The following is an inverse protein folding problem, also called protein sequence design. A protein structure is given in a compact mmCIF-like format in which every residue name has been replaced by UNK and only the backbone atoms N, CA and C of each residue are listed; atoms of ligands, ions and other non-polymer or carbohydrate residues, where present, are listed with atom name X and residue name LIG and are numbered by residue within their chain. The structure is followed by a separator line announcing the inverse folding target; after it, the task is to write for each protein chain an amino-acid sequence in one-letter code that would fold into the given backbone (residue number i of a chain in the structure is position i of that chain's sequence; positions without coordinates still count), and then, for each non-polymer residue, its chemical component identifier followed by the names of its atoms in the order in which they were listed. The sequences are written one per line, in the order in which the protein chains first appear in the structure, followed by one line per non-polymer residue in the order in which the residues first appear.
data_IF_279750716922
#
_entry.id   IF_279750716922
#
_cell.length_a   1.000
_cell.length_b   1.000
_cell.length_c   1.000
_cell.angle_alpha   90.00
_cell.angle_beta   90.00
_cell.angle_gamma   90.00
#
_symmetry.space_group_name_H-M   'P 1'
#
loop_
_entity.id
_entity.type
_entity.pdbx_description
1 polymer ?
#
# COMPACT_ATOMS: atom_id res chain seq x y z
N UNK A 1 -5.25 7.65 3.88
CA UNK A 1 -3.63 7.12 3.46
C UNK A 1 -3.71 6.71 2.03
N UNK A 2 -3.50 7.61 0.90
CA UNK A 2 -3.54 6.80 -0.49
C UNK A 2 -2.41 6.74 -1.02
N UNK A 3 -1.85 5.53 -0.44
CA UNK A 3 -0.24 5.43 -1.18
C UNK A 3 -0.48 5.44 -2.50
N UNK A 4 -1.34 4.69 -3.49
CA UNK A 4 -1.31 5.02 -4.97
C UNK A 4 -1.10 6.04 -5.36
N UNK A 5 -1.74 7.50 -5.17
CA UNK A 5 -1.82 8.64 -5.35
C UNK A 5 -0.85 9.16 -4.86
N UNK A 6 -0.11 8.73 -3.81
CA UNK A 6 0.97 9.45 -3.13
C UNK A 6 2.00 9.13 -4.38
N UNK A 7 2.03 7.90 -4.68
CA UNK A 7 3.21 7.37 -5.98
C UNK A 7 3.06 7.84 -6.90
N UNK A 8 1.70 8.14 -7.27
CA UNK A 8 1.89 8.47 -8.66
C UNK A 8 1.98 10.14 -9.01
N UNK A 9 1.69 10.98 -7.53
CA UNK A 9 2.23 12.21 -7.66
C UNK A 9 3.70 12.18 -7.07
N UNK A 10 4.29 11.68 -6.49
CA UNK A 10 6.03 11.34 -6.59
C UNK A 10 6.35 11.39 -8.10
N UNK A 11 6.03 10.59 -8.57
CA UNK A 11 6.58 10.15 -10.05
C UNK A 11 6.03 11.52 -10.94
N UNK A 12 5.08 12.04 -11.18
CA UNK A 12 4.81 13.20 -11.65
C UNK A 12 5.93 14.65 -11.02
N UNK A 13 6.36 14.44 -9.86
CA UNK A 13 6.69 15.60 -9.51
C UNK A 13 8.08 15.57 -9.12
N UNK A 14 9.13 14.37 -8.79
CA UNK A 14 10.10 13.94 -9.13
C UNK A 14 10.49 13.91 -7.53
N UNK A 15 9.61 13.57 -6.65
CA UNK A 15 9.39 14.37 -4.78
C UNK A 15 10.04 12.82 -4.27
N UNK A 16 11.20 12.65 -3.80
CA UNK A 16 12.13 11.78 -3.32
C UNK A 16 11.38 11.09 -2.10
N UNK A 17 10.60 12.79 -0.89
CA UNK A 17 10.33 12.41 0.22
C UNK A 17 9.32 11.95 0.23
N UNK A 18 8.22 11.80 -0.54
CA UNK A 18 6.98 11.22 -1.01
C UNK A 18 7.08 9.69 -1.86
N UNK A 19 8.25 9.52 -2.48
CA UNK A 19 8.37 8.15 -2.92
C UNK A 19 9.08 7.46 -1.45
N UNK A 20 9.49 7.84 -0.43
CA UNK A 20 10.07 6.80 1.01
C UNK A 20 8.82 7.14 1.81
N UNK A 21 8.14 7.86 1.89
CA UNK A 21 6.72 7.75 2.42
C UNK A 21 6.01 7.08 1.95
N UNK A 22 5.62 6.70 0.82
CA UNK A 22 5.07 5.48 -0.08
C UNK A 22 5.36 3.80 0.65
N UNK A 23 7.09 3.97 0.54
CA UNK A 23 7.69 2.86 0.86
C UNK A 23 7.36 2.43 2.06
N UNK A 24 7.37 3.07 3.25
CA UNK A 24 6.91 2.90 4.99
C UNK A 24 5.45 2.78 4.94
N UNK A 25 4.62 2.95 4.09
CA UNK A 25 2.94 2.46 4.72
C UNK A 25 3.10 1.14 4.55
N UNK A 26 4.02 0.16 4.60
CA UNK A 26 3.66 -1.61 3.94
C UNK A 26 3.01 -1.78 5.44
N UNK A 27 3.48 -1.41 6.77
CA UNK A 27 3.74 -1.70 8.04
C UNK A 27 2.33 -1.48 8.62
N UNK A 28 1.79 -0.46 7.95
CA UNK A 28 0.33 0.19 8.50
C UNK A 28 -0.40 -0.63 8.04
N UNK A 29 -0.34 -0.53 6.19
CA UNK A 29 -1.06 -1.40 5.69
C UNK A 29 -1.64 -2.69 6.64
N UNK A 30 -0.57 -3.35 6.52
CA UNK A 30 -0.64 -4.79 7.15
C UNK A 30 -1.30 -4.69 8.90
N UNK A 31 -1.29 -3.86 9.43
CA UNK A 31 -1.76 -4.03 10.43
C UNK A 31 -3.00 -3.45 10.44
N UNK A 32 -3.51 -2.45 9.50
CA UNK A 32 -5.25 -2.33 9.08
C UNK A 32 -5.89 -3.38 8.99
N UNK A 33 -5.06 -4.64 8.16
CA UNK A 33 -5.79 -5.76 7.17
C UNK A 33 -5.84 -6.90 8.27
N UNK A 34 -4.65 -7.03 9.41
CA UNK A 34 -4.68 -7.88 10.39
C UNK A 34 -6.20 -8.03 11.67
N UNK A 35 -5.83 -6.17 11.66
CA UNK A 35 -7.02 -6.01 12.50
C UNK A 35 -8.73 -6.00 12.10
N UNK A 36 -8.43 -5.99 10.78
CA UNK A 36 -10.07 -6.00 10.03
C UNK A 36 -10.30 -8.09 9.93
N UNK A 37 -9.24 -8.58 9.65
CA UNK A 37 -9.03 -9.87 9.74
C UNK A 37 -9.83 -10.40 11.17
N UNK A 38 -9.45 -10.18 11.90
CA UNK A 38 -9.19 -10.52 13.78
C UNK A 38 -10.63 -9.75 14.24
N UNK A 39 -10.91 -8.74 14.17
CA UNK A 39 -12.87 -8.40 13.74
C UNK A 39 -13.85 -9.30 13.30
N UNK A 40 -13.36 -9.56 11.79
CA UNK A 40 -14.84 -10.43 11.08
C UNK A 40 -14.73 -11.91 11.07
N UNK A 41 -13.37 -12.17 11.72
CA UNK A 41 -13.25 -13.69 11.70
C UNK A 41 -13.91 -13.71 13.68
N UNK A 42 -13.83 -12.60 14.36
CA UNK A 42 -14.90 -13.00 15.58
C UNK A 42 -16.62 -12.98 15.44
N UNK A 43 -16.81 -11.92 14.69
CA UNK A 43 -18.00 -11.72 14.02
C UNK A 43 -19.10 -12.55 13.60
N UNK A 44 -18.04 -13.69 13.02
CA UNK A 44 -18.33 -14.95 12.21
C UNK A 44 -18.42 -15.70 13.15
N UNK A 45 -17.42 -16.33 14.09
CA UNK A 45 -17.86 -17.10 15.37
C UNK A 45 -19.05 -16.94 16.20
N UNK A 46 -19.60 -15.25 16.65
CA UNK A 46 -20.13 -15.32 17.10
C UNK A 46 -21.58 -15.05 16.74
N UNK A 47 -21.21 -15.72 15.42
CA UNK A 47 -22.75 -15.93 14.35
C UNK A 47 -23.40 -14.30 14.39
N UNK A 48 -23.27 -12.42 14.48
CA UNK A 48 -23.08 -11.94 14.28
C UNK A 48 -22.94 -11.57 12.89
N UNK A 49 -24.46 -11.10 12.24
CA UNK A 49 -24.16 -9.84 10.54
C UNK A 49 -23.08 -10.67 9.52
N UNK A 50 -22.30 -10.88 9.87
CA UNK A 50 -20.97 -11.41 9.10
C UNK A 50 -21.54 -12.66 9.13
N UNK A 51 -21.81 -13.15 7.68
CA UNK A 51 -21.68 -14.68 6.55
C UNK A 51 -20.42 -14.81 6.51
N UNK A 52 -20.27 -16.30 5.81
CA UNK A 52 -18.75 -16.19 5.08
C UNK A 52 -18.34 -15.67 4.26
N UNK A 53 -19.89 -15.47 2.97
CA UNK A 53 -19.66 -14.71 2.32
C UNK A 53 -18.88 -13.55 2.09
N UNK A 54 -19.78 -12.55 2.96
CA UNK A 54 -18.66 -10.92 3.49
C UNK A 54 -17.61 -11.38 3.66
N UNK A 55 -17.76 -12.18 4.79
CA UNK A 55 -15.89 -12.20 5.27
C UNK A 55 -14.96 -12.69 3.93
N UNK A 56 -14.99 -13.75 3.23
CA UNK A 56 -14.48 -13.88 1.67
C UNK A 56 -14.42 -12.52 1.02
N UNK A 57 -15.47 -11.75 0.45
CA UNK A 57 -15.40 -10.48 0.04
C UNK A 57 -14.49 -9.56 0.36
N UNK A 58 -14.46 -9.03 1.91
CA UNK A 58 -14.09 -8.55 2.52
C UNK A 58 -12.53 -8.57 2.77
N UNK A 59 -11.84 -10.03 2.80
CA UNK A 59 -10.44 -10.64 2.70
C UNK A 59 -10.04 -10.18 1.04
N UNK A 60 -10.47 -10.54 -0.14
CA UNK A 60 -10.51 -10.16 -1.31
C UNK A 60 -9.91 -8.93 -1.69
N UNK A 61 -11.01 -8.32 -0.95
CA UNK A 61 -10.99 -6.73 -0.95
C UNK A 61 -9.16 -6.31 -0.49
N UNK A 62 -9.02 -6.47 0.91
CA UNK A 62 -8.30 -6.61 1.09
C UNK A 62 -6.79 -6.87 0.46
N UNK A 63 -6.58 -8.30 0.04
CA UNK A 63 -5.68 -8.99 -0.94
C UNK A 63 -5.69 -8.15 -2.25
N UNK A 64 -6.74 -7.31 -2.59
CA UNK A 64 -7.06 -6.10 -3.53
C UNK A 64 -5.95 -4.70 -3.48
N UNK A 65 -5.35 -4.54 -2.04
CA UNK A 65 -5.44 -3.55 -1.27
C UNK A 65 -3.93 -3.80 -1.20
N UNK A 66 -3.17 -4.86 -0.64
CA UNK A 66 -1.94 -5.35 -1.27
C UNK A 66 -1.47 -5.18 -2.27
N UNK A 67 -2.11 -5.52 -3.62
CA UNK A 67 -1.61 -5.72 -4.48
C UNK A 67 -1.30 -4.18 -5.57
N UNK A 68 -2.42 -3.55 -5.20
CA UNK A 68 -2.27 -1.73 -5.44
C UNK A 68 -1.12 -1.38 -4.72
N UNK A 69 -0.83 -1.49 -3.52
CA UNK A 69 0.37 -0.95 -2.88
C UNK A 69 1.41 -1.66 -2.80
N UNK A 70 1.49 -2.91 -3.33
CA UNK A 70 2.57 -3.54 -4.22
C UNK A 70 2.91 -2.48 -5.50
N UNK A 71 2.23 -2.27 -6.12
CA UNK A 71 2.27 -1.62 -7.29
C UNK A 71 2.88 0.37 -7.16
N UNK A 72 1.96 0.72 -6.06
CA UNK A 72 2.82 1.98 -5.61
C UNK A 72 4.31 2.05 -5.24
N UNK A 73 4.66 0.88 -4.44
CA UNK A 73 6.11 0.48 -3.54
C UNK A 73 6.80 0.59 -5.32
N UNK A 74 6.91 -0.11 -5.86
CA UNK A 74 7.42 -0.50 -7.33
C UNK A 74 7.41 1.19 -8.23
N UNK A 75 6.33 2.40 -8.50
CA UNK A 75 6.55 3.46 -8.82
C UNK A 75 7.31 4.01 -7.59
N UNK A 76 7.73 4.11 -6.63
CA UNK A 76 8.02 5.12 -5.61
C UNK A 76 9.74 4.60 -5.99
N UNK A 77 9.77 3.35 -6.26
CA UNK A 77 11.19 3.29 -6.44
C UNK A 77 11.69 3.17 -7.58
N UNK A 78 11.30 3.26 -8.55
CA UNK A 78 11.64 3.81 -10.13
C UNK A 78 11.43 5.19 -9.75
N UNK A 79 10.87 6.47 -9.15
CA UNK A 79 11.70 7.79 -8.91
C UNK A 79 12.94 7.45 -8.33
N UNK A 80 12.81 6.80 -6.89
CA UNK A 80 14.36 6.92 -6.43
C UNK A 80 15.37 6.76 -6.72
N UNK A 81 15.17 5.18 -8.10
CA UNK A 81 16.42 5.33 -8.44
C UNK A 81 16.66 6.31 -9.81
N UNK A 82 15.48 6.73 -10.74
CA UNK A 82 15.60 8.10 -11.75
C UNK A 82 16.71 8.77 -11.11
N UNK A 83 16.44 9.78 -9.88
CA UNK A 83 16.72 10.62 -9.25
C UNK A 83 18.34 10.22 -8.85
N UNK A 84 18.54 9.25 -8.29
CA UNK A 84 19.91 8.83 -8.01
C UNK A 84 20.70 8.68 -9.27
N UNK A 85 19.89 8.07 -10.49
CA UNK A 85 20.61 8.04 -11.82
C UNK A 85 21.13 9.67 -12.17
N UNK A 86 20.32 10.55 -12.14
CA UNK A 86 20.33 12.07 -12.51
C UNK A 86 21.37 13.08 -11.85
N UNK A 87 21.76 12.55 -10.78
CA UNK A 87 22.64 13.24 -9.76
C UNK A 87 23.88 12.49 -9.83
N UNK A 88 23.97 11.21 -10.48
CA UNK A 88 25.05 10.73 -10.73
C UNK A 88 25.80 11.23 -11.63
N UNK A 89 24.97 11.73 -13.06
CA UNK A 89 25.20 11.99 -14.25
C UNK A 89 26.07 14.06 -14.39
N UNK A 90 24.74 14.42 -13.43
CA UNK A 90 25.50 15.84 -12.68
C UNK A 90 27.25 15.74 -11.83
N UNK A 91 27.21 14.93 -11.21
CA UNK A 91 28.81 14.94 -10.65
C UNK A 91 30.18 14.35 -11.18
N UNK A 92 29.75 14.45 -12.47
CA UNK A 92 30.73 13.97 -13.78
C UNK A 92 31.18 15.07 -14.65
#
# INVERSE_FOLDING_TARGET
MNALRDALSSFSADDPVKAHNVLNTKKKLNRNAEALRLRLGRDLTVGKQTNLGTYRLAMDHVENLKRIHTLAKRVARLVLKTLEAENSVKLK
#
